data_IF_402890552845
#
_entry.id   IF_402890552845
#
_cell.length_a   1.000
_cell.length_b   1.000
_cell.length_c   1.000
_cell.angle_alpha   90.00
_cell.angle_beta   90.00
_cell.angle_gamma   90.00
#
_symmetry.space_group_name_H-M   'P 1'
#
loop_
_entity.id
_entity.type
_entity.pdbx_description
1 polymer ?
#
# COMPACT_ATOMS: atom_id res chain seq x y z
N UNK A 1 8.36 -14.12 17.97
CA UNK A 1 7.10 -13.51 17.44
C UNK A 1 7.01 -12.52 16.93
N UNK A 2 6.15 -12.80 15.95
CA UNK A 2 5.93 -11.24 15.38
C UNK A 2 5.72 -9.98 16.40
N UNK A 3 6.39 -8.77 16.35
CA UNK A 3 6.01 -7.63 16.73
C UNK A 3 5.83 -6.36 15.25
N UNK A 4 4.53 -5.62 16.32
CA UNK A 4 4.58 -4.57 15.46
C UNK A 4 2.91 -3.92 16.16
N UNK A 5 2.86 -2.89 16.04
CA UNK A 5 1.59 -2.03 16.55
C UNK A 5 0.72 -1.73 15.09
N UNK A 6 -0.91 -2.31 15.36
CA UNK A 6 -2.20 -2.30 14.15
C UNK A 6 -2.88 -1.54 14.69
N UNK A 7 -3.47 -0.37 14.04
CA UNK A 7 -4.36 0.47 14.09
C UNK A 7 -6.06 -0.20 13.58
N UNK A 8 -6.76 -0.59 14.37
CA UNK A 8 -8.20 -0.68 13.42
C UNK A 8 -9.47 0.06 13.40
N UNK A 9 -9.31 0.28 12.22
CA UNK A 9 -10.68 1.33 12.26
C UNK A 9 -12.28 0.70 11.69
N UNK A 10 -12.77 0.55 12.53
CA UNK A 10 -14.15 -0.08 12.09
C UNK A 10 -15.48 0.17 12.84
N UNK A 11 -16.86 0.40 12.70
CA UNK A 11 -17.73 0.81 13.34
C UNK A 11 -18.35 -0.27 14.31
N UNK A 12 -18.08 -1.44 13.30
CA UNK A 12 -18.72 -2.85 14.07
C UNK A 12 -18.02 -3.21 15.16
N UNK A 13 -18.31 -3.34 16.16
CA UNK A 13 -17.32 -3.67 17.57
C UNK A 13 -17.01 -4.93 17.61
N UNK A 14 -17.76 -5.72 17.15
CA UNK A 14 -17.86 -7.75 16.91
C UNK A 14 -16.55 -7.64 15.73
N UNK A 15 -16.57 -6.89 14.65
CA UNK A 15 -15.23 -7.25 14.16
C UNK A 15 -14.12 -6.79 14.25
N UNK A 16 -14.30 -5.59 15.02
CA UNK A 16 -13.09 -4.35 15.85
C UNK A 16 -12.37 -6.05 16.79
N UNK A 17 -13.15 -6.66 17.20
CA UNK A 17 -13.04 -7.49 18.56
C UNK A 17 -12.45 -8.52 17.97
N UNK A 18 -12.85 -9.65 16.95
CA UNK A 18 -12.07 -10.63 16.22
C UNK A 18 -11.14 -10.13 15.72
N UNK A 19 -10.98 -8.83 14.81
CA UNK A 19 -9.53 -8.66 14.31
C UNK A 19 -8.64 -8.70 15.39
N UNK A 20 -8.80 -8.31 16.51
CA UNK A 20 -7.87 -7.67 17.53
C UNK A 20 -7.35 -9.11 18.28
N UNK A 21 -8.36 -9.88 18.30
CA UNK A 21 -8.28 -11.35 19.06
C UNK A 21 -7.23 -11.81 18.06
N UNK A 22 -7.50 -12.41 17.06
CA UNK A 22 -6.90 -12.40 15.70
C UNK A 22 -5.48 -12.29 15.49
N UNK A 23 -5.17 -10.96 15.35
CA UNK A 23 -3.99 -10.43 15.38
C UNK A 23 -2.88 -10.81 16.21
N UNK A 24 -3.36 -10.17 17.83
CA UNK A 24 -3.06 -10.33 19.24
C UNK A 24 -2.61 -11.52 19.26
N UNK A 25 -3.07 -12.60 18.85
CA UNK A 25 -3.09 -14.01 18.95
C UNK A 25 -1.17 -14.12 18.41
N UNK A 26 -1.15 -13.57 17.01
CA UNK A 26 0.17 -13.72 16.35
C UNK A 26 1.69 -12.55 16.83
N UNK A 27 0.90 -12.02 18.10
CA UNK A 27 2.10 -11.36 19.00
C UNK A 27 1.88 -9.50 18.36
N UNK A 28 1.54 -9.38 17.56
CA UNK A 28 1.03 -7.65 17.79
C UNK A 28 0.50 -7.04 18.12
N UNK A 29 0.69 -5.40 18.87
CA UNK A 29 -0.08 -5.07 19.38
C UNK A 29 -1.19 -3.99 18.65
N UNK A 30 -2.62 -4.31 19.09
CA UNK A 30 -3.75 -3.98 18.08
C UNK A 30 -4.21 -3.10 19.18
N UNK A 31 -4.79 -1.62 18.41
CA UNK A 31 -5.80 -0.55 19.05
C UNK A 31 -6.54 -0.80 18.18
N UNK A 32 -7.94 -0.36 18.97
CA UNK A 32 -8.96 -0.36 18.01
C UNK A 32 -10.01 1.04 18.41
N UNK A 33 -10.55 1.50 17.16
CA UNK A 33 -11.22 2.68 16.91
C UNK A 33 -12.71 2.49 16.62
N UNK A 34 -13.73 3.42 16.98
CA UNK A 34 -14.81 3.18 16.10
C UNK A 34 -15.49 3.77 15.13
N UNK A 35 -14.58 4.89 14.99
CA UNK A 35 -14.47 5.85 14.06
C UNK A 35 -12.88 6.85 12.94
N UNK A 36 -13.47 7.88 12.38
CA UNK A 36 -12.17 7.76 11.61
C UNK A 36 -11.64 9.11 12.47
N UNK A 37 -12.50 9.89 12.75
CA UNK A 37 -11.56 11.15 13.78
C UNK A 37 -11.06 10.92 15.27
N UNK A 38 -11.72 9.77 15.56
CA UNK A 38 -10.46 9.38 16.91
C UNK A 38 -8.90 9.07 16.05
N UNK A 39 -9.54 7.90 14.67
CA UNK A 39 -8.50 7.23 14.24
C UNK A 39 -7.17 8.58 14.22
N UNK A 40 -8.08 9.70 13.02
CA UNK A 40 -6.52 10.86 12.79
C UNK A 40 -6.38 11.79 14.31
N UNK A 41 -6.98 11.54 15.05
CA UNK A 41 -6.28 12.68 16.16
C UNK A 41 -5.24 11.74 17.14
N UNK A 42 -5.41 10.38 17.19
CA UNK A 42 -4.56 9.46 17.76
C UNK A 42 -3.28 9.77 17.17
N UNK A 43 -3.88 9.63 15.25
CA UNK A 43 -2.36 9.45 14.44
C UNK A 43 -1.53 11.11 14.66
N UNK A 44 -2.59 11.95 14.41
CA UNK A 44 -2.01 13.75 14.89
C UNK A 44 -1.23 13.97 16.18
N UNK A 45 -1.65 13.17 17.33
CA UNK A 45 -1.16 13.26 18.56
C UNK A 45 -0.03 12.27 18.79
N UNK A 46 -0.08 11.51 17.63
CA UNK A 46 1.21 10.26 17.81
C UNK A 46 1.13 9.51 19.52
N UNK A 47 -0.21 9.34 19.49
CA UNK A 47 -0.80 8.92 21.09
C UNK A 47 -0.71 7.65 21.04
N UNK A 48 -0.91 6.80 19.44
CA UNK A 48 0.08 5.34 19.21
C UNK A 48 0.44 5.65 17.15
N UNK A 49 1.16 4.77 17.42
CA UNK A 49 2.08 4.77 16.56
C UNK A 49 2.14 3.37 15.55
N UNK A 50 1.07 3.39 14.44
CA UNK A 50 1.02 2.01 13.41
C UNK A 50 1.81 1.93 12.99
N UNK A 51 2.15 0.54 12.67
CA UNK A 51 2.76 -0.24 11.56
C UNK A 51 2.04 -0.39 10.71
N UNK A 52 0.93 -0.32 10.36
CA UNK A 52 -0.56 -0.82 10.01
C UNK A 52 -1.47 -0.29 10.30
N UNK A 53 -2.33 0.38 9.21
CA UNK A 53 -3.53 0.43 9.74
C UNK A 53 -4.72 -0.23 8.78
N UNK A 54 -5.86 -1.30 9.52
CA UNK A 54 -6.70 -1.78 8.67
C UNK A 54 -8.40 -0.94 9.01
N UNK A 55 -8.47 -0.49 8.07
CA UNK A 55 -9.75 0.44 7.53
C UNK A 55 -10.88 0.17 7.03
N UNK A 56 -11.98 -0.13 7.88
CA UNK A 56 -13.77 0.09 6.98
C UNK A 56 -13.56 0.79 6.46
N UNK A 57 -14.39 0.64 4.69
CA UNK A 57 -14.95 1.69 4.21
C UNK A 57 -16.24 2.31 4.67
N UNK A 58 -17.23 1.16 4.83
CA UNK A 58 -18.46 2.05 5.24
C UNK A 58 -18.61 2.03 6.87
N UNK A 59 -18.24 3.40 6.86
CA UNK A 59 -18.37 3.51 8.40
C UNK A 59 -19.64 4.90 8.39
N UNK A 60 -19.99 5.28 9.19
CA UNK A 60 -21.62 5.51 9.10
C UNK A 60 -21.09 7.70 8.78
N UNK A 61 -20.08 7.98 10.08
CA UNK A 61 -19.92 9.37 9.86
C UNK A 61 -19.07 9.86 8.60
N UNK A 62 -18.46 9.30 8.63
CA UNK A 62 -16.94 8.98 7.62
C UNK A 62 -16.58 8.71 7.32
N UNK A 63 -16.80 7.95 5.64
CA UNK A 63 -16.52 6.77 4.83
C UNK A 63 -14.65 6.70 4.83
N UNK A 64 -14.23 5.02 4.90
CA UNK A 64 -12.81 5.23 4.60
C UNK A 64 -11.85 5.61 3.70
N UNK A 65 -12.77 5.95 2.68
CA UNK A 65 -11.76 6.84 1.55
C UNK A 65 -11.47 7.77 1.93
N UNK A 66 -12.29 8.54 2.60
CA UNK A 66 -12.08 9.99 3.30
C UNK A 66 -11.15 10.12 4.77
N UNK A 67 -11.18 9.22 5.20
CA UNK A 67 -10.44 8.84 6.54
C UNK A 67 -8.66 8.45 5.86
N UNK A 68 -9.02 7.44 4.94
CA UNK A 68 -7.67 7.27 4.05
C UNK A 68 -6.65 8.47 3.72
N UNK A 69 -7.45 9.50 2.44
CA UNK A 69 -6.94 10.67 2.26
C UNK A 69 -6.45 11.28 3.85
N UNK A 70 -7.20 11.84 4.63
CA UNK A 70 -6.35 12.54 5.72
C UNK A 70 -5.09 11.84 6.19
N UNK A 71 -5.51 10.50 6.22
CA UNK A 71 -4.21 9.91 6.86
C UNK A 71 -2.95 10.18 5.92
N UNK A 72 -2.84 9.93 4.55
CA UNK A 72 -1.82 10.32 3.73
C UNK A 72 -1.32 11.95 3.71
N UNK A 73 -1.93 13.00 4.22
CA UNK A 73 -1.66 14.17 4.58
C UNK A 73 -0.66 14.14 6.01
N UNK A 74 -1.15 13.29 6.49
CA UNK A 74 0.28 13.01 7.81
C UNK A 74 0.76 11.89 7.91
N UNK A 75 0.87 10.57 7.33
CA UNK A 75 1.31 9.50 7.65
C UNK A 75 1.31 8.59 6.20
N UNK A 76 2.43 7.80 6.26
CA UNK A 76 2.60 7.04 4.82
C UNK A 76 2.52 5.59 5.15
N UNK A 77 1.75 5.73 6.31
CA UNK A 77 1.42 4.05 7.27
C UNK A 77 0.86 3.38 6.16
N UNK A 78 1.41 1.53 6.13
CA UNK A 78 0.16 1.09 5.44
C UNK A 78 -1.19 0.67 5.12
N UNK A 79 -2.05 1.08 4.76
CA UNK A 79 -3.67 0.77 4.88
C UNK A 79 -4.27 -0.27 3.78
N UNK A 80 -4.86 -1.62 5.06
CA UNK A 80 -5.53 -2.38 4.70
C UNK A 80 -7.25 -2.03 4.81
N UNK A 81 -7.51 -2.15 3.55
CA UNK A 81 -9.10 -1.80 3.52
C UNK A 81 -9.39 -3.19 3.95
N UNK A 82 -10.42 -3.04 4.62
CA UNK A 82 -11.56 -4.39 4.83
C UNK A 82 -12.95 -3.70 4.92
N UNK A 83 -13.56 -4.55 4.23
CA UNK A 83 -14.68 -3.68 3.56
C UNK A 83 -16.36 -4.67 3.11
N UNK A 84 -17.21 -4.56 3.22
CA UNK A 84 -18.33 -5.65 2.34
C UNK A 84 -18.42 -5.40 0.84
N UNK A 85 -17.93 -4.10 0.54
CA UNK A 85 -18.21 -3.56 -1.40
C UNK A 85 -17.35 -4.57 -2.30
N UNK A 86 -17.88 -5.18 -2.80
CA UNK A 86 -17.42 -6.33 -3.63
C UNK A 86 -16.72 -5.92 -5.31
N UNK A 87 -17.78 -4.27 -5.72
CA UNK A 87 -17.67 -3.84 -6.87
C UNK A 87 -15.60 -3.29 -7.13
N UNK A 88 -15.66 -3.47 -8.48
CA UNK A 88 -14.16 -3.31 -9.21
C UNK A 88 -14.22 -1.77 -9.15
N UNK A 89 -15.21 -0.99 -8.96
CA UNK A 89 -15.34 0.82 -8.50
C UNK A 89 -14.77 0.93 -7.65
N UNK A 90 -15.08 0.33 -6.35
CA UNK A 90 -14.87 0.39 -5.22
C UNK A 90 -13.65 0.18 -4.79
N UNK A 91 -13.31 -0.81 -5.23
CA UNK A 91 -11.30 -1.14 -5.30
C UNK A 91 -10.90 0.47 -5.71
N UNK A 92 -10.87 0.72 -7.27
CA UNK A 92 -10.18 1.95 -7.81
C UNK A 92 -10.45 3.37 -6.59
N UNK A 93 -11.33 3.54 -6.51
CA UNK A 93 -11.39 4.39 -5.34
C UNK A 93 -10.76 4.41 -4.12
N UNK A 94 -10.70 3.24 -3.30
CA UNK A 94 -9.99 2.49 -2.52
C UNK A 94 -8.54 2.81 -2.58
N UNK A 95 -7.70 2.46 -3.73
CA UNK A 95 -6.45 2.89 -3.91
C UNK A 95 -5.95 4.15 -4.64
N UNK A 96 -7.30 4.95 -5.46
CA UNK A 96 -7.17 6.03 -5.15
C UNK A 96 -7.40 7.12 -4.36
N UNK A 97 -7.52 7.21 -3.08
CA UNK A 97 -7.66 7.12 -2.01
C UNK A 97 -6.59 7.09 -0.98
N UNK A 98 -5.59 5.84 -1.99
CA UNK A 98 -4.05 6.17 -1.22
C UNK A 98 -3.41 4.53 -0.27
N UNK A 99 -4.90 3.65 -0.03
CA UNK A 99 -4.95 2.13 0.10
C UNK A 99 -3.37 1.48 -0.62
N UNK A 100 -3.18 0.45 0.52
CA UNK A 100 -2.24 -0.08 -0.42
C UNK A 100 -2.18 -1.90 -0.55
N UNK A 101 -3.59 -2.06 -0.05
CA UNK A 101 -4.14 -3.42 -0.19
C UNK A 101 -5.57 -3.29 0.04
N UNK A 102 -6.58 -4.61 -0.11
CA UNK A 102 -8.02 -4.72 -0.36
C UNK A 102 -8.40 -6.21 0.46
N UNK A 103 -9.11 -6.12 1.63
CA UNK A 103 -9.79 -7.15 1.62
C UNK A 103 -11.51 -7.18 1.75
N UNK A 104 -11.93 -8.29 1.39
CA UNK A 104 -13.79 -8.59 1.73
C UNK A 104 -13.50 -8.89 3.01
N UNK A 105 -14.73 -8.75 3.40
CA UNK A 105 -15.73 -9.16 4.16
C UNK A 105 -16.58 -10.36 3.58
N UNK A 106 -17.09 -11.27 4.21
CA UNK A 106 -15.97 -12.20 5.44
C UNK A 106 -14.35 -13.02 4.95
N UNK A 107 -13.44 -12.63 5.70
CA UNK A 107 -12.39 -12.99 5.43
C UNK A 107 -11.76 -14.17 6.22
N UNK A 108 -11.11 -15.01 5.66
CA UNK A 108 -10.10 -15.55 6.56
C UNK A 108 -8.89 -14.89 7.28
N UNK A 109 -8.92 -15.87 8.56
CA UNK A 109 -8.15 -15.78 9.40
C UNK A 109 -6.39 -15.74 8.77
N UNK A 110 -6.41 -16.59 7.65
CA UNK A 110 -5.18 -16.91 6.80
C UNK A 110 -5.20 -15.81 6.05
N UNK A 111 -6.10 -15.27 5.69
CA UNK A 111 -5.62 -14.02 4.81
C UNK A 111 -5.42 -12.72 5.24
N UNK A 112 -6.10 -12.66 6.34
CA UNK A 112 -5.67 -11.56 7.07
C UNK A 112 -4.03 -11.25 7.31
N UNK A 113 -3.73 -12.38 7.83
CA UNK A 113 -2.46 -12.72 8.74
C UNK A 113 -1.54 -12.51 7.62
N UNK A 114 -1.39 -12.94 6.43
CA UNK A 114 -0.78 -12.87 5.54
C UNK A 114 -0.91 -11.24 4.63
N UNK A 115 -1.72 -10.89 4.48
CA UNK A 115 -1.69 -9.38 4.07
C UNK A 115 -1.46 -8.34 4.62
N UNK A 116 -1.61 -7.99 6.14
CA UNK A 116 -1.35 -7.27 7.24
C UNK A 116 0.41 -8.14 7.22
N UNK A 117 0.93 -8.97 7.41
CA UNK A 117 2.73 -9.06 7.50
C UNK A 117 3.17 -9.09 6.28
N UNK A 118 2.43 -9.17 5.38
CA UNK A 118 3.01 -8.33 3.76
C UNK A 118 2.95 -7.05 3.95
N UNK A 119 2.17 -6.53 4.62
CA UNK A 119 2.49 -4.71 4.58
C UNK A 119 3.54 -4.43 5.55
N UNK A 120 3.17 -4.69 6.19
CA UNK A 120 4.28 -4.70 7.43
C UNK A 120 5.77 -5.10 6.99
N UNK A 121 5.86 -6.28 6.50
CA UNK A 121 7.41 -6.24 5.89
C UNK A 121 7.59 -5.34 4.70
N UNK A 122 6.67 -5.12 3.72
CA UNK A 122 7.23 -3.64 3.30
C UNK A 122 7.44 -2.61 3.73
N UNK A 123 6.66 -2.47 4.87
CA UNK A 123 7.36 -0.89 5.88
C UNK A 123 8.61 -0.75 6.53
N UNK A 124 9.08 -1.91 7.00
CA UNK A 124 9.68 -2.02 7.37
C UNK A 124 10.93 -2.08 6.73
N UNK A 125 10.76 -2.71 5.47
CA UNK A 125 11.88 -2.66 3.84
C UNK A 125 12.45 -1.54 3.62
N UNK A 126 11.33 -0.61 3.26
CA UNK A 126 11.63 0.50 2.70
C UNK A 126 11.78 1.87 3.92
N UNK A 127 11.43 1.86 5.20
CA UNK A 127 11.50 3.06 6.06
C UNK A 127 13.10 2.07 6.88
N UNK A 128 13.59 1.27 6.67
CA UNK A 128 14.85 1.04 7.84
C UNK A 128 15.93 0.16 6.94
N UNK A 129 17.46 0.85 6.29
CA UNK A 129 18.33 -0.20 6.48
C UNK A 129 18.83 0.03 5.20
N UNK A 130 19.66 0.52 4.17
CA UNK A 130 20.02 0.23 3.45
C UNK A 130 21.12 -0.32 2.91
N UNK A 131 20.91 -1.60 2.33
CA UNK A 131 22.86 -2.12 1.95
C UNK A 131 23.77 -1.39 1.40
N UNK A 132 24.58 -1.03 1.95
CA UNK A 132 26.06 -0.04 1.51
C UNK A 132 26.31 -0.28 0.58
N UNK A 133 26.58 -1.63 -0.54
CA UNK A 133 27.33 -1.88 -1.61
C UNK A 133 26.22 -1.63 -2.56
N UNK A 134 24.86 -1.53 -2.88
CA UNK A 134 23.50 -1.12 -3.93
C UNK A 134 23.86 0.09 -4.14
N UNK A 135 23.59 0.82 -5.06
CA UNK A 135 23.51 2.29 -6.13
C UNK A 135 22.43 2.63 -4.94
N UNK A 136 22.55 3.63 -4.47
CA UNK A 136 21.52 4.50 -3.04
C UNK A 136 20.47 5.55 -4.23
N UNK A 137 20.62 5.18 -5.49
CA UNK A 137 20.07 5.87 -6.30
C UNK A 137 19.67 5.51 -7.63
N UNK A 138 18.60 5.14 -8.41
CA UNK A 138 18.26 4.48 -9.56
C UNK A 138 17.72 6.09 -10.75
N UNK A 139 18.39 6.32 -12.07
CA UNK A 139 17.72 7.53 -12.82
C UNK A 139 17.01 6.57 -13.67
N UNK A 140 15.67 7.34 -13.80
CA UNK A 140 15.28 6.99 -15.45
C UNK A 140 14.43 7.95 -15.96
N UNK A 141 15.67 8.74 -17.16
CA UNK A 141 14.85 9.75 -17.77
C UNK A 141 14.50 11.16 -16.65
N UNK A 142 13.18 11.81 -16.32
CA UNK A 142 13.52 12.91 -15.06
C UNK A 142 13.49 12.20 -13.64
N UNK A 143 13.42 10.76 -13.69
CA UNK A 143 13.28 10.32 -12.17
C UNK A 143 14.32 9.96 -11.73
N UNK A 144 14.73 10.48 -10.48
CA UNK A 144 15.23 9.69 -9.44
C UNK A 144 15.33 9.31 -8.42
N UNK A 145 15.19 7.76 -8.15
CA UNK A 145 14.61 7.16 -7.01
C UNK A 145 15.81 7.09 -5.80
N UNK A 146 15.95 7.43 -4.78
CA UNK A 146 16.38 7.52 -3.77
C UNK A 146 15.85 6.19 -2.95
N UNK A 147 16.91 5.34 -2.83
CA UNK A 147 16.52 4.30 -1.55
C UNK A 147 17.11 4.44 -0.75
N UNK A 148 18.10 5.16 -0.31
CA UNK A 148 17.80 5.45 1.36
C UNK A 148 16.81 6.16 1.77
N UNK A 149 16.21 7.28 1.27
CA UNK A 149 14.84 8.12 1.36
C UNK A 149 13.81 8.14 1.46
N UNK A 150 13.42 6.38 0.77
CA UNK A 150 12.78 6.22 0.07
C UNK A 150 11.32 6.97 -0.42
N UNK A 151 12.42 8.25 -1.63
CA UNK A 151 12.21 9.15 -2.01
C UNK A 151 11.57 8.88 -3.65
N UNK A 152 11.00 10.25 -4.45
CA UNK A 152 11.02 9.77 -5.85
C UNK A 152 11.05 11.55 -6.09
N UNK A 153 11.79 11.74 -6.91
CA UNK A 153 11.83 13.02 -7.30
C UNK A 153 11.63 13.09 -9.50
N UNK A 154 11.12 13.87 -9.77
CA UNK A 154 11.02 13.90 -11.04
C UNK A 154 11.54 15.99 -11.41
N UNK A 155 11.88 15.73 -12.43
CA UNK A 155 12.34 17.06 -12.69
C UNK A 155 12.87 18.53 -11.54
N UNK A 156 13.45 17.31 -10.32
CA UNK A 156 14.15 18.07 -9.23
C UNK A 156 12.53 18.26 -7.96
N UNK A 157 11.16 17.72 -8.68
CA UNK A 157 9.75 17.90 -7.61
C UNK A 157 9.51 16.41 -6.97
N UNK A 158 8.96 17.11 -5.93
CA UNK A 158 8.93 15.44 -4.75
C UNK A 158 7.49 14.78 -5.53
N UNK A 159 7.62 13.71 -5.51
CA UNK A 159 6.36 13.16 -6.28
C UNK A 159 6.01 11.88 -5.30
N UNK A 160 4.85 12.07 -4.38
CA UNK A 160 4.30 11.36 -3.45
C UNK A 160 3.55 10.05 -3.80
N UNK A 161 4.39 8.69 -3.57
CA UNK A 161 3.90 7.74 -3.78
C UNK A 161 3.64 6.88 -2.44
N UNK A 162 2.82 5.93 -2.08
CA UNK A 162 2.76 4.91 -1.23
C UNK A 162 3.68 4.25 -1.10
N UNK A 163 4.15 2.98 -0.22
CA UNK A 163 4.99 2.21 0.21
C UNK A 163 4.56 1.08 -1.19
N UNK A 164 3.35 0.54 -1.49
CA UNK A 164 3.75 -0.53 -2.93
C UNK A 164 3.59 0.43 -4.31
N UNK A 165 2.96 1.60 -4.18
CA UNK A 165 3.66 2.21 -5.51
C UNK A 165 4.90 2.52 -5.91
N UNK A 166 6.36 3.09 -4.56
CA UNK A 166 7.27 3.00 -4.33
C UNK A 166 7.45 1.48 -4.75
N UNK A 167 7.48 0.49 -4.40
CA UNK A 167 7.83 -0.96 -4.30
C UNK A 167 8.13 -1.04 -5.89
N UNK A 168 6.42 -1.42 -6.18
CA UNK A 168 6.23 -1.41 -8.11
C UNK A 168 7.09 -0.70 -8.66
N UNK A 169 7.50 0.75 -8.59
CA UNK A 169 8.51 1.54 -9.61
C UNK A 169 9.81 1.08 -9.43
N UNK A 170 9.90 1.25 -8.05
CA UNK A 170 11.46 0.38 -7.91
C UNK A 170 11.94 -0.83 -8.23
N UNK A 171 11.15 -2.09 -8.11
CA UNK A 171 10.88 -3.53 -8.83
C UNK A 171 11.25 -3.22 -11.02
N UNK A 172 10.32 -2.57 -10.64
CA UNK A 172 10.76 -2.23 -12.56
C UNK A 172 11.56 -1.48 -13.20
N UNK A 173 12.47 -0.55 -12.19
CA UNK A 173 13.15 0.37 -12.37
C UNK A 173 14.86 -0.25 -12.38
N UNK A 174 14.74 -1.24 -11.47
CA UNK A 174 15.99 -1.90 -11.39
C UNK A 174 16.29 -3.16 -12.52
N UNK A 175 15.19 -3.41 -13.08
CA UNK A 175 15.26 -4.41 -13.87
C UNK A 175 14.56 -3.72 -15.67
N UNK A 176 15.28 -3.06 -15.57
CA UNK A 176 14.67 -2.20 -17.06
C UNK A 176 15.18 -3.42 -18.21
N UNK A 177 13.94 -3.75 -19.01
CA UNK A 177 13.63 -4.05 -19.93
C UNK A 177 13.02 -5.65 -20.05
N UNK A 178 12.78 -5.69 -18.60
CA UNK A 178 12.28 -7.16 -18.54
C UNK A 178 10.69 -6.88 -17.65
N UNK A 179 10.39 -7.83 -18.81
CA UNK A 179 8.80 -8.12 -18.30
C UNK A 179 8.26 -8.46 -17.11
N UNK A 180 7.57 -8.11 -16.31
CA UNK A 180 6.96 -8.83 -15.24
C UNK A 180 5.04 -9.14 -15.39
N UNK A 181 4.99 -10.29 -15.12
CA UNK A 181 3.66 -10.78 -15.25
C UNK A 181 3.38 -9.85 -14.02
N UNK A 182 1.55 -9.92 -13.46
CA UNK A 182 0.96 -9.50 -12.46
C UNK A 182 1.64 -10.06 -11.25
N UNK A 183 1.31 -11.68 -11.51
CA UNK A 183 2.01 -12.28 -10.36
C UNK A 183 3.01 -11.94 -9.78
N UNK A 184 3.83 -11.78 -10.62
CA UNK A 184 5.94 -11.79 -10.27
C UNK A 184 5.84 -10.56 -9.66
N UNK A 185 4.66 -9.34 -10.64
CA UNK A 185 4.80 -8.13 -9.40
C UNK A 185 4.41 -8.36 -8.06
N UNK A 186 3.66 -8.76 -7.81
CA UNK A 186 2.40 -9.22 -6.73
C UNK A 186 3.65 -9.76 -5.78
N UNK A 187 3.89 -10.96 -6.06
CA UNK A 187 4.69 -12.31 -5.03
C UNK A 187 6.39 -10.92 -4.92
N UNK A 188 6.66 -10.15 -5.41
CA UNK A 188 7.97 -9.39 -5.58
C UNK A 188 7.75 -8.52 -4.49
N UNK A 189 6.66 -7.63 -4.81
CA UNK A 189 6.23 -6.32 -4.01
C UNK A 189 5.65 -6.47 -2.81
N UNK A 190 4.32 -7.92 -2.38
CA UNK A 190 4.16 -8.28 -1.14
C UNK A 190 4.30 -8.85 -0.45
N UNK A 191 5.59 -9.89 -1.29
CA UNK A 191 6.47 -11.16 -0.97
C UNK A 191 5.32 -11.80 -0.07
N UNK A 192 4.13 -12.33 -0.81
CA UNK A 192 3.12 -13.12 -0.58
C UNK A 192 2.87 -13.84 -1.36
N UNK A 193 1.87 -15.12 -1.34
CA UNK A 193 1.36 -15.77 -2.82
C UNK A 193 0.41 -14.71 -3.38
N UNK A 194 0.71 -15.18 -4.85
CA UNK A 194 -0.40 -14.64 -5.71
C UNK A 194 -1.62 -15.06 -5.77
N UNK A 195 -2.84 -14.46 -5.06
CA UNK A 195 -3.88 -14.99 -5.27
C UNK A 195 -4.80 -14.22 -6.53
N UNK A 196 -5.67 -14.39 -7.29
CA UNK A 196 -6.33 -14.69 -8.13
C UNK A 196 -7.05 -12.82 -7.78
N UNK A 197 -7.93 -12.49 -7.03
CA UNK A 197 -8.51 -11.71 -6.50
C UNK A 197 -7.13 -10.11 -6.52
N UNK A 198 -5.87 -10.67 -6.51
CA UNK A 198 -5.04 -9.29 -6.55
C UNK A 198 -4.37 -9.16 -7.64
N UNK A 199 -5.06 -9.61 -8.73
CA UNK A 199 -4.53 -8.85 -9.97
C UNK A 199 -5.40 -7.24 -10.10
N UNK A 200 -6.48 -7.04 -9.52
CA UNK A 200 -6.75 -5.57 -9.50
C UNK A 200 -5.93 -4.69 -8.76
N UNK A 201 -5.70 -4.88 -7.93
CA UNK A 201 -4.84 -4.55 -6.79
C UNK A 201 -3.51 -4.00 -7.63
N UNK A 202 -2.19 -4.83 -8.40
CA UNK A 202 -1.51 -4.61 -9.00
C UNK A 202 -1.97 -3.59 -9.78
N UNK A 203 -2.78 -3.50 -10.94
CA UNK A 203 -3.15 -2.96 -11.82
C UNK A 203 -3.47 -1.43 -11.54
N UNK A 204 -4.39 -1.33 -10.19
CA UNK A 204 -4.94 -0.04 -9.27
C UNK A 204 -3.70 0.57 -9.45
N UNK A 205 -2.55 0.16 -8.88
CA UNK A 205 -1.34 0.80 -8.19
C UNK A 205 -0.82 1.34 -9.53
N UNK A 206 -0.46 0.39 -10.78
CA UNK A 206 0.21 0.31 -11.64
C UNK A 206 -0.67 1.90 -12.44
N UNK A 207 -1.77 2.28 -12.37
CA UNK A 207 -2.69 2.83 -13.36
C UNK A 207 -1.81 4.43 -12.37
N UNK A 208 -2.28 4.18 -10.80
CA UNK A 208 -1.72 5.44 -10.26
C UNK A 208 -1.00 5.69 -10.00
N UNK A 209 0.79 5.16 -10.33
CA UNK A 209 1.68 5.03 -10.36
C UNK A 209 1.80 6.19 -11.99
N UNK A 210 0.89 5.44 -13.27
CA UNK A 210 1.40 6.41 -14.51
C UNK A 210 0.82 7.95 -14.14
N UNK A 211 -0.53 7.80 -13.33
CA UNK A 211 -1.02 9.27 -13.33
C UNK A 211 0.07 9.91 -12.51
N UNK A 212 0.68 9.37 -11.43
CA UNK A 212 1.64 10.33 -10.55
C UNK A 212 2.81 10.91 -11.39
N UNK A 213 3.36 9.92 -12.37
CA UNK A 213 4.26 9.46 -13.11
C UNK A 213 4.67 10.52 -14.53
N UNK A 214 3.42 10.93 -14.74
CA UNK A 214 2.65 11.20 -16.10
C UNK A 214 3.88 12.07 -17.12
N UNK A 215 3.93 11.87 -17.88
CA UNK A 215 5.24 12.44 -19.03
C UNK A 215 4.72 13.60 -19.47
N UNK A 216 5.39 14.43 -19.92
CA UNK A 216 4.79 15.38 -20.49
C UNK A 216 4.33 15.26 -22.09
N UNK A 217 3.78 16.08 -22.46
CA UNK A 217 2.81 16.41 -23.80
C UNK A 217 4.00 15.45 -25.15
N UNK A 218 3.86 13.85 -25.57
CA UNK A 218 4.56 13.59 -26.56
C UNK A 218 5.57 12.51 -26.33
N UNK A 219 5.46 12.66 -24.65
CA UNK A 219 6.84 11.35 -24.15
C UNK A 219 5.20 10.56 -23.79
N UNK A 220 6.10 9.15 -24.36
CA UNK A 220 4.76 7.78 -23.98
C UNK A 220 5.20 7.36 -22.42
N UNK A 221 4.31 6.90 -21.85
CA UNK A 221 3.68 6.05 -20.70
C UNK A 221 5.28 5.61 -20.33
N UNK A 222 6.01 5.95 -18.72
CA UNK A 222 7.87 5.37 -18.34
C UNK A 222 6.75 3.99 -17.90
N UNK A 223 5.87 3.16 -17.65
CA UNK A 223 5.34 2.27 -17.25
C UNK A 223 4.56 1.67 -18.50
N UNK A 224 5.30 0.28 -19.59
CA UNK A 224 4.53 0.25 -20.39
C UNK A 224 4.46 -1.14 -20.16
N UNK A 225 2.97 -1.45 -21.05
CA UNK A 225 2.31 -2.97 -21.11
C UNK A 225 2.84 -3.78 -22.43
N UNK A 226 2.91 -4.88 -22.21
CA UNK A 226 3.54 -5.67 -23.15
C UNK A 226 1.93 -6.57 -22.86
N UNK A 227 1.28 -6.44 -24.36
CA UNK A 227 -0.12 -6.72 -23.97
C UNK A 227 -0.07 -8.82 -23.66
N UNK A 228 -1.37 -8.94 -22.39
CA UNK A 228 -1.05 -10.41 -22.27
C UNK A 228 0.12 -11.08 -21.47
N UNK A 229 1.00 -10.12 -21.56
CA UNK A 229 2.51 -10.36 -20.57
C UNK A 229 2.79 -10.07 -19.35
N UNK A 230 2.66 -8.93 -19.08
CA UNK A 230 2.54 -8.03 -17.97
C UNK A 230 3.02 -6.51 -17.95
N UNK A 231 3.88 -5.88 -17.28
CA UNK A 231 4.08 -4.46 -17.39
C UNK A 231 6.02 -4.49 -17.31
N UNK A 232 6.57 -3.60 -17.70
CA UNK A 232 8.09 -3.38 -17.79
C UNK A 232 8.35 -1.67 -18.20
N UNK A 233 9.67 -1.31 -17.85
CA UNK A 233 10.35 -0.13 -18.19
C UNK A 233 10.85 -0.33 -19.07
N UNK A 234 11.84 0.56 -19.79
CA UNK A 234 12.93 0.18 -20.33
C UNK A 234 14.02 0.99 -20.31
#
# INVERSE_FOLDING_TARGET
MKTGNILVIDDDAEIRKIVQVLLSSEGYTVETVADGMQALTMLTEKTFLPDVIILDIMMPDMDGYSVCKQIREISQVPVLFLTAKNRETDLVEGFLAGGDDYMQKPFSYTELIARVGGLMRRYRQYGGQSDPQKEKQVFISDLVIDKDQVSVTKNGKNVELTNTEYGILLLLSENKGKVFSLQEIYEAVWKDTFLPSASNTVMVHIRNLREKLKQEEGQGELIKNKWGRGYYIE
#
